data_IF_746360458592
#
_entry.id   IF_746360458592
#
_cell.length_a   1.000
_cell.length_b   1.000
_cell.length_c   1.000
_cell.angle_alpha   90.00
_cell.angle_beta   90.00
_cell.angle_gamma   90.00
#
_symmetry.space_group_name_H-M   'P 1'
#
loop_
_entity.id
_entity.type
_entity.pdbx_description
1 polymer ?
#
# COMPACT_ATOMS: atom_id res chain seq x y z
N UNK A 1 -10.40 -6.77 -21.15
CA UNK A 1 -9.12 -5.89 -20.91
C UNK A 1 -8.82 -5.80 -19.26
N UNK A 2 -7.45 -6.18 -19.23
CA UNK A 2 -7.18 -6.36 -17.58
C UNK A 2 -7.02 -4.87 -17.44
N UNK A 3 -7.75 -4.53 -15.84
CA UNK A 3 -8.00 -3.04 -15.08
C UNK A 3 -6.11 -3.47 -14.89
N UNK A 4 -5.49 -1.93 -15.09
CA UNK A 4 -4.06 -2.35 -14.68
C UNK A 4 -3.99 -1.98 -13.37
N UNK A 5 -3.15 -3.13 -12.44
CA UNK A 5 -3.02 -3.10 -11.23
C UNK A 5 -2.19 -1.61 -10.81
N UNK A 6 -3.62 -1.08 -10.39
CA UNK A 6 -2.87 0.40 -9.94
C UNK A 6 -3.62 0.91 -8.63
N UNK A 7 -3.41 1.77 -8.04
CA UNK A 7 -3.81 2.38 -6.95
C UNK A 7 -4.37 3.80 -7.31
N UNK A 8 -5.68 4.26 -7.14
CA UNK A 8 -6.07 5.16 -6.76
C UNK A 8 -5.71 6.01 -6.61
N UNK A 9 -5.28 7.77 -6.88
CA UNK A 9 -4.46 8.61 -6.47
C UNK A 9 -5.10 9.15 -5.03
N UNK A 10 -6.18 9.50 -4.93
CA UNK A 10 -6.84 9.51 -3.89
C UNK A 10 -7.47 8.46 -3.50
N UNK A 11 -8.33 8.41 -2.16
CA UNK A 11 -9.46 7.68 -1.50
C UNK A 11 -10.09 8.35 -0.59
N UNK A 12 -11.19 9.12 -1.54
CA UNK A 12 -12.24 9.05 -0.60
C UNK A 12 -12.99 8.51 0.85
N UNK A 13 -12.62 9.23 1.74
CA UNK A 13 -13.25 8.15 3.42
C UNK A 13 -14.03 9.33 3.86
N UNK A 14 -15.30 8.48 4.00
CA UNK A 14 -15.69 8.89 5.77
C UNK A 14 -15.87 8.47 6.90
N UNK A 15 -15.09 9.39 8.12
CA UNK A 15 -14.73 9.10 9.03
C UNK A 15 -16.04 9.63 9.67
N UNK A 16 -17.00 8.76 10.76
CA UNK A 16 -17.72 8.58 11.89
C UNK A 16 -16.67 8.49 13.39
N UNK A 17 -17.19 9.77 14.08
CA UNK A 17 -16.71 9.11 15.91
C UNK A 17 -17.65 7.88 16.17
N UNK A 18 -17.12 6.75 16.75
CA UNK A 18 -18.20 5.84 17.08
C UNK A 18 -18.28 6.23 18.85
N UNK A 19 -19.23 6.23 19.17
CA UNK A 19 -20.04 6.40 20.58
C UNK A 19 -19.98 8.31 21.02
N UNK A 20 -20.50 8.47 21.45
CA UNK A 20 -20.96 9.95 22.58
C UNK A 20 -19.16 10.38 22.75
N UNK A 21 -19.24 11.61 22.34
CA UNK A 21 -18.14 12.61 22.94
C UNK A 21 -17.60 12.89 24.42
N UNK A 22 -16.91 12.85 25.07
CA UNK A 22 -16.80 13.07 26.72
C UNK A 22 -17.30 14.23 26.70
N UNK A 23 -17.69 14.73 28.02
CA UNK A 23 -18.26 15.33 28.58
C UNK A 23 -17.68 16.85 28.22
N UNK A 24 -18.30 18.38 27.81
CA UNK A 24 -18.12 19.43 27.52
C UNK A 24 -17.13 19.18 26.35
N UNK A 25 -17.35 18.26 25.01
CA UNK A 25 -16.53 17.91 23.91
C UNK A 25 -17.20 18.05 22.68
N UNK A 26 -17.13 18.44 21.46
CA UNK A 26 -18.31 18.06 20.64
C UNK A 26 -17.52 17.12 19.46
N UNK A 27 -18.29 16.70 19.03
CA UNK A 27 -17.78 15.64 18.14
C UNK A 27 -18.61 16.11 16.42
N UNK A 28 -17.05 15.85 15.85
CA UNK A 28 -17.24 16.34 14.50
C UNK A 28 -16.76 15.37 13.55
N UNK A 29 -18.04 14.61 12.51
CA UNK A 29 -17.33 13.48 11.42
C UNK A 29 -16.61 14.60 10.17
N UNK A 30 -16.02 13.76 9.55
CA UNK A 30 -15.00 13.90 8.46
C UNK A 30 -15.69 13.30 7.22
N UNK A 31 -15.60 14.29 6.23
CA UNK A 31 -15.14 13.43 4.95
C UNK A 31 -13.92 14.27 4.10
N UNK A 32 -12.95 13.14 3.54
CA UNK A 32 -11.68 13.79 3.14
C UNK A 32 -11.14 12.65 1.89
N UNK A 33 -10.57 12.98 0.73
CA UNK A 33 -9.99 12.49 0.29
C UNK A 33 -8.45 12.36 0.32
N UNK A 34 -8.23 11.64 1.12
CA UNK A 34 -6.91 10.82 0.97
C UNK A 34 -5.66 10.59 0.26
N UNK A 35 -4.58 11.14 0.64
CA UNK A 35 -3.69 10.89 -1.58
C UNK A 35 -2.82 9.34 -1.07
N UNK A 36 -2.90 8.79 -2.01
CA UNK A 36 -1.75 7.73 -2.15
C UNK A 36 -0.33 8.06 -1.37
N UNK A 37 0.30 7.07 -0.53
CA UNK A 37 1.59 7.37 -0.31
C UNK A 37 2.49 6.06 -0.56
N UNK A 38 1.97 4.90 -0.55
CA UNK A 38 2.89 3.90 -0.79
C UNK A 38 1.73 2.49 -0.91
N UNK A 39 2.22 1.45 -1.37
CA UNK A 39 1.57 -0.15 -1.63
C UNK A 39 2.51 -0.78 -0.34
N UNK A 40 1.44 -1.93 0.29
CA UNK A 40 2.27 -2.84 1.09
C UNK A 40 1.72 -4.24 0.42
N UNK A 41 2.85 -5.36 0.37
CA UNK A 41 2.61 -6.62 -0.09
C UNK A 41 2.67 -7.59 0.81
N UNK A 42 1.92 -8.69 0.53
CA UNK A 42 1.04 -9.29 1.73
C UNK A 42 1.22 -10.72 1.54
N UNK A 43 1.13 -12.00 2.17
CA UNK A 43 1.04 -13.55 1.74
C UNK A 43 -0.28 -13.28 1.92
N UNK A 44 -1.12 -13.00 1.87
CA UNK A 44 -2.87 -12.83 1.61
C UNK A 44 -3.12 -11.88 1.96
N UNK A 45 -4.72 -12.39 2.06
CA UNK A 45 -5.45 -10.40 2.74
C UNK A 45 -4.92 -10.22 3.99
N UNK A 46 -5.06 -8.77 3.52
CA UNK A 46 -4.56 -7.85 4.53
C UNK A 46 -4.90 -8.38 6.44
N UNK A 47 -6.38 -8.58 6.39
CA UNK A 47 -6.86 -8.76 7.61
C UNK A 47 -7.09 -9.84 8.03
N UNK A 48 -6.09 -11.14 7.12
CA UNK A 48 -5.69 -12.60 7.97
C UNK A 48 -4.19 -12.88 8.24
N UNK A 49 -3.34 -12.12 7.41
CA UNK A 49 -2.12 -12.50 7.13
C UNK A 49 -0.83 -11.41 7.36
N UNK A 50 0.24 -11.82 7.59
CA UNK A 50 1.54 -10.92 7.56
C UNK A 50 1.81 -9.73 6.28
N UNK A 51 2.46 -8.70 6.60
CA UNK A 51 2.53 -7.92 5.63
C UNK A 51 4.09 -8.31 5.66
N UNK A 52 4.59 -8.32 4.16
CA UNK A 52 6.09 -8.77 4.05
C UNK A 52 6.76 -7.63 3.66
N UNK A 53 8.00 -7.84 4.56
CA UNK A 53 9.46 -7.08 4.23
C UNK A 53 9.94 -6.98 2.50
N UNK A 54 10.18 -6.23 2.37
CA UNK A 54 11.46 -5.83 1.31
C UNK A 54 12.46 -7.11 1.13
N UNK A 55 12.53 -7.50 0.22
CA UNK A 55 13.43 -8.51 -0.19
C UNK A 55 15.10 -8.20 0.09
N UNK A 56 15.03 -6.82 -1.11
CA UNK A 56 16.12 -6.00 -0.76
C UNK A 56 16.02 -4.17 -0.67
N UNK A 57 16.26 -3.33 -0.40
CA UNK A 57 16.26 -1.70 -0.28
C UNK A 57 17.95 -1.43 -0.72
N UNK A 58 18.00 -0.83 -1.63
CA UNK A 58 18.93 -0.06 -2.74
C UNK A 58 18.69 1.51 -2.63
N UNK A 59 19.11 2.65 -1.89
CA UNK A 59 19.15 3.84 -2.03
C UNK A 59 20.14 4.34 -3.13
N UNK A 60 19.45 4.78 -4.46
CA UNK A 60 20.61 5.60 -5.70
C UNK A 60 20.40 6.86 -5.77
N UNK A 61 21.01 8.04 -5.54
CA UNK A 61 21.21 9.24 -4.84
C UNK A 61 20.07 9.36 -4.12
N UNK A 62 18.59 10.38 -4.52
CA UNK A 62 17.62 10.72 -4.06
C UNK A 62 16.45 9.53 -4.39
N UNK A 63 16.82 8.71 -4.47
CA UNK A 63 15.60 7.26 -4.51
C UNK A 63 15.92 6.18 -3.94
N UNK A 64 15.36 5.88 -3.26
CA UNK A 64 15.06 4.43 -2.29
C UNK A 64 14.43 3.71 -3.16
N UNK A 65 14.95 2.37 -3.62
CA UNK A 65 14.24 1.23 -4.74
C UNK A 65 13.86 0.10 -3.53
N UNK A 66 12.99 0.02 -3.26
CA UNK A 66 12.55 -1.32 -2.25
C UNK A 66 12.08 -2.52 -3.35
N UNK A 67 12.27 -3.53 -3.24
CA UNK A 67 12.30 -5.42 -4.18
C UNK A 67 11.56 -6.39 -2.98
N UNK A 68 10.68 -6.31 -3.79
CA UNK A 68 10.24 -7.83 -3.11
C UNK A 68 9.97 -9.00 -4.05
N UNK A 69 10.74 -10.15 -4.19
CA UNK A 69 10.71 -11.12 -5.02
C UNK A 69 10.20 -12.14 -4.37
N UNK A 70 8.59 -12.16 -4.92
CA UNK A 70 7.71 -13.43 -4.83
C UNK A 70 8.13 -14.27 -5.39
N UNK A 71 8.19 -15.76 -4.39
CA UNK A 71 8.09 -17.14 -4.90
C UNK A 71 6.62 -17.22 -5.60
N UNK A 72 6.66 -18.38 -6.41
CA UNK A 72 5.25 -19.22 -6.44
C UNK A 72 4.50 -19.92 -4.92
N UNK A 73 3.61 -19.52 -4.97
CA UNK A 73 3.20 -19.83 -3.54
C UNK A 73 1.29 -20.68 -4.19
N UNK A 74 1.36 -21.45 -3.08
CA UNK A 74 -0.44 -21.85 -2.93
C UNK A 74 -1.28 -20.76 -3.02
N UNK A 75 -1.50 -20.32 -2.10
CA UNK A 75 -2.00 -19.26 -2.03
C UNK A 75 -1.75 -17.59 -2.57
N UNK A 76 -2.92 -16.83 -2.84
CA UNK A 76 -2.62 -15.16 -3.90
C UNK A 76 -1.21 -14.56 -2.74
N UNK A 77 -0.77 -13.70 -3.24
CA UNK A 77 -0.33 -12.62 -2.56
C UNK A 77 -1.55 -11.43 -2.72
N UNK A 78 -1.02 -10.54 -1.64
CA UNK A 78 -2.50 -9.14 -1.86
C UNK A 78 -1.03 -7.99 -2.18
N UNK A 79 -2.13 -6.75 -2.29
CA UNK A 79 -1.34 -5.63 -2.56
C UNK A 79 -2.22 -4.75 -1.88
N UNK A 80 -2.37 -3.95 -0.96
CA UNK A 80 -3.22 -3.12 -0.43
C UNK A 80 -2.55 -1.69 -0.61
N UNK A 81 -3.21 -0.75 -1.37
CA UNK A 81 -2.91 1.18 -1.54
C UNK A 81 -3.07 1.86 -0.18
N UNK A 82 -2.24 2.22 0.78
CA UNK A 82 -2.01 2.97 1.70
C UNK A 82 -2.00 4.64 1.51
N UNK A 83 -2.98 4.69 2.25
CA UNK A 83 -3.22 6.45 1.85
C UNK A 83 -2.91 7.56 3.24
N UNK A 84 -2.43 8.91 2.94
CA UNK A 84 -2.17 9.22 4.13
C UNK A 84 -2.88 9.54 5.11
N UNK A 85 -2.76 10.05 6.11
CA UNK A 85 -3.69 10.51 7.34
C UNK A 85 -5.08 9.70 7.31
N UNK A 86 -5.28 8.53 7.04
CA UNK A 86 -6.14 7.44 7.23
C UNK A 86 -5.53 6.00 7.50
N UNK A 87 -6.48 4.81 8.36
CA UNK A 87 -6.16 4.26 8.71
C UNK A 87 -7.14 2.94 7.07
N UNK A 88 -7.52 3.58 6.47
CA UNK A 88 -8.53 3.20 5.52
C UNK A 88 -7.51 2.86 4.16
N UNK A 89 -7.57 1.58 3.82
CA UNK A 89 -6.85 0.62 3.02
C UNK A 89 -7.66 0.18 1.99
N UNK A 90 -7.57 -0.09 0.29
CA UNK A 90 -7.76 -0.92 -0.58
C UNK A 90 -7.23 -2.01 -0.61
N UNK A 91 -7.55 -3.60 -0.89
CA UNK A 91 -6.37 -4.57 -1.28
C UNK A 91 -7.19 -5.37 -2.21
N UNK A 92 -5.91 -5.90 -3.33
CA UNK A 92 -6.53 -6.74 -4.10
C UNK A 92 -5.40 -7.84 -4.62
N UNK A 93 -6.37 -9.29 -4.48
CA UNK A 93 -4.89 -10.36 -5.31
C UNK A 93 -4.36 -9.86 -6.18
N UNK A 94 -2.95 -10.18 -5.84
CA UNK A 94 -2.15 -10.20 -6.52
C UNK A 94 -1.82 -11.34 -7.48
N UNK A 95 -2.01 -12.28 -7.06
CA UNK A 95 -2.56 -13.83 -7.85
C UNK A 95 -0.75 -14.85 -7.04
N UNK A 96 -1.29 -15.96 -7.45
CA UNK A 96 0.27 -17.28 -7.13
C UNK A 96 0.91 -17.29 -8.20
N UNK A 97 1.26 -16.56 -8.92
CA UNK A 97 2.39 -16.47 -9.74
C UNK A 97 3.85 -15.53 -9.31
N UNK A 98 4.84 -16.63 -9.35
CA UNK A 98 6.31 -15.60 -9.01
C UNK A 98 6.48 -14.43 -9.60
N UNK A 99 6.92 -13.50 -9.39
CA UNK A 99 7.23 -12.02 -9.97
C UNK A 99 8.05 -11.36 -8.56
N UNK A 100 8.72 -10.29 -8.98
CA UNK A 100 9.10 -9.26 -9.03
C UNK A 100 8.47 -7.79 -8.62
N UNK A 101 8.37 -7.43 -7.28
CA UNK A 101 7.45 -6.01 -7.74
C UNK A 101 8.63 -5.11 -6.97
N UNK A 102 8.56 -4.13 -7.22
CA UNK A 102 9.73 -3.06 -7.20
C UNK A 102 8.58 -1.48 -7.03
N UNK A 103 8.67 -0.77 -5.75
CA UNK A 103 8.49 0.37 -5.02
C UNK A 103 9.45 1.24 -5.00
N UNK A 104 9.16 2.51 -6.00
CA UNK A 104 10.41 3.76 -5.62
C UNK A 104 10.38 4.71 -4.75
N UNK A 105 10.80 5.18 -3.99
CA UNK A 105 10.26 6.28 -3.32
C UNK A 105 11.51 7.79 -3.53
N UNK A 106 10.67 8.83 -3.30
CA UNK A 106 11.73 10.02 -3.18
C UNK A 106 12.32 9.90 -1.87
N UNK A 107 13.79 9.75 -1.79
CA UNK A 107 14.48 9.80 -0.13
C UNK A 107 14.52 10.86 0.32
N UNK A 108 14.36 12.06 -1.10
CA UNK A 108 14.26 13.71 -0.08
C UNK A 108 13.68 13.94 1.17
N UNK A 109 12.30 13.35 0.90
CA UNK A 109 11.38 13.57 1.73
C UNK A 109 11.23 12.83 3.04
N UNK A 110 11.10 13.49 4.42
CA UNK A 110 10.91 12.47 5.62
C UNK A 110 9.47 12.25 6.03
N UNK A 111 9.00 11.63 5.99
CA UNK A 111 9.04 10.21 5.46
C UNK A 111 9.22 10.03 3.95
N UNK A 112 9.67 8.77 3.16
CA UNK A 112 9.94 8.76 1.89
C UNK A 112 8.52 9.17 0.97
N UNK A 113 8.33 9.49 0.18
CA UNK A 113 7.27 10.07 -0.62
C UNK A 113 7.07 8.25 -1.56
N UNK A 114 6.18 7.41 -2.35
CA UNK A 114 6.37 6.94 -2.98
C UNK A 114 6.32 7.76 -4.48
N UNK A 115 7.33 7.30 -5.59
CA UNK A 115 7.27 7.88 -6.98
C UNK A 115 6.18 6.90 -7.86
N UNK A 116 6.79 5.99 -7.67
CA UNK A 116 6.03 4.31 -8.88
C UNK A 116 5.90 3.34 -8.01
N UNK A 117 5.28 2.37 -8.53
CA UNK A 117 5.42 0.73 -8.24
C UNK A 117 5.21 0.29 -9.51
N UNK A 118 5.74 -0.89 -9.58
CA UNK A 118 5.20 -1.87 -10.63
C UNK A 118 5.53 -3.40 -10.10
N UNK A 119 5.03 -4.47 -10.34
CA UNK A 119 5.49 -6.01 -11.05
C UNK A 119 5.91 -6.76 -12.10
N UNK A 120 7.01 -7.07 -12.04
CA UNK A 120 7.25 -7.84 -13.31
C UNK A 120 7.23 -9.21 -12.90
N UNK A 121 6.85 -10.17 -14.40
CA UNK A 121 7.40 -11.71 -14.07
C UNK A 121 8.51 -11.70 -14.03
N UNK A 122 8.97 -13.31 -13.43
CA UNK A 122 10.53 -13.54 -13.33
C UNK A 122 11.10 -13.11 -14.23
N UNK A 123 12.50 -12.82 -14.87
CA UNK A 123 13.24 -12.93 -15.62
C UNK A 123 13.76 -14.38 -15.85
N UNK A 124 13.39 -14.71 -17.36
CA UNK A 124 13.30 -15.93 -17.83
C UNK A 124 14.66 -16.52 -17.98
#
# INVERSE_FOLDING_TARGET
MSTPLQCPARLPVSQTIDGPAPNGWRSYDSQQAHPLISVSFWSGPPDQLTMLAPSSGVKQRDTLINTWALAAAETDYWISCNYFDTAAIIARPLGTAARTCTVRYDAKRTPPKMIDWYCTPPAR
#
